data_IF_661047003951
#
_entry.id   IF_661047003951
#
_cell.length_a   1.000
_cell.length_b   1.000
_cell.length_c   1.000
_cell.angle_alpha   90.00
_cell.angle_beta   90.00
_cell.angle_gamma   90.00
#
_symmetry.space_group_name_H-M   'P 1'
#
loop_
_entity.id
_entity.type
_entity.pdbx_description
1 polymer ?
#
# COMPACT_ATOMS: atom_id res chain seq x y z
N UNK A 1 6.76 -0.84 15.65
CA UNK A 1 5.42 -0.46 15.32
C UNK A 1 4.76 -0.64 16.44
N UNK A 2 4.52 0.21 17.44
CA UNK A 2 4.00 0.03 18.55
C UNK A 2 2.42 0.41 19.11
N UNK A 3 1.70 -0.58 18.02
CA UNK A 3 -0.14 -0.24 18.12
C UNK A 3 -0.42 -0.01 16.49
N UNK A 4 -0.01 0.38 15.64
CA UNK A 4 -0.40 0.27 14.14
C UNK A 4 -0.50 -0.80 13.77
N UNK A 5 -2.06 -1.29 13.04
CA UNK A 5 -2.54 -1.70 12.32
C UNK A 5 -3.12 -1.81 10.95
N UNK A 6 -3.41 -2.27 9.92
CA UNK A 6 -3.92 -2.80 9.09
C UNK A 6 -5.01 -1.63 8.80
N UNK A 7 -6.30 -2.02 10.06
CA UNK A 7 -6.77 -0.94 10.49
C UNK A 7 -7.02 0.26 10.52
N UNK A 8 -5.83 0.41 11.07
CA UNK A 8 -5.54 1.87 11.56
C UNK A 8 -4.96 2.66 9.89
N UNK A 9 -4.29 1.75 9.84
CA UNK A 9 -3.40 2.48 8.38
C UNK A 9 -4.83 2.60 6.74
N UNK A 10 -5.73 1.81 6.86
CA UNK A 10 -6.41 2.08 6.18
C UNK A 10 -7.40 3.21 6.18
N UNK A 11 -7.93 2.94 7.80
CA UNK A 11 -8.68 4.40 7.81
C UNK A 11 -7.98 5.78 8.07
N UNK A 12 -7.11 5.82 8.07
CA UNK A 12 -6.44 6.80 8.43
C UNK A 12 -6.00 7.35 7.00
N UNK A 13 -5.89 6.47 5.96
CA UNK A 13 -5.41 7.15 4.19
C UNK A 13 -7.24 7.14 4.28
N UNK A 14 -8.36 6.67 4.70
CA UNK A 14 -9.86 6.96 3.96
C UNK A 14 -10.04 8.72 4.30
N UNK A 15 -9.54 8.45 5.55
CA UNK A 15 -10.30 9.68 6.35
C UNK A 15 -9.05 11.36 5.34
N UNK A 16 -7.92 10.68 5.25
CA UNK A 16 -7.39 11.92 4.61
C UNK A 16 -7.70 12.11 3.14
N UNK A 17 -8.31 10.79 2.54
CA UNK A 17 -8.74 10.60 1.18
C UNK A 17 -9.95 11.97 1.05
N UNK A 18 -11.31 11.48 1.82
CA UNK A 18 -12.37 12.25 2.68
C UNK A 18 -12.21 13.95 2.64
N UNK A 19 -11.02 13.83 3.25
CA UNK A 19 -10.43 15.56 3.97
C UNK A 19 -10.50 16.53 2.04
N UNK A 20 -9.57 15.08 1.36
CA UNK A 20 -9.27 15.96 -0.06
C UNK A 20 -10.01 15.61 -0.72
N UNK A 21 -11.29 14.96 -0.91
CA UNK A 21 -12.25 15.83 -1.74
C UNK A 21 -13.08 16.43 -1.38
N UNK A 22 -13.20 16.58 -0.03
CA UNK A 22 -13.74 17.91 0.51
C UNK A 22 -13.33 18.88 -0.03
N UNK A 23 -11.97 19.03 0.04
CA UNK A 23 -10.94 20.11 -0.36
C UNK A 23 -11.27 20.96 -1.30
N UNK A 24 -11.30 19.82 -2.27
CA UNK A 24 -11.65 19.78 -3.88
C UNK A 24 -13.28 20.48 -4.30
N UNK A 25 -13.74 20.45 -3.35
CA UNK A 25 -15.48 20.85 -3.42
C UNK A 25 -16.37 19.43 -3.44
N UNK A 26 -15.83 18.37 -3.66
CA UNK A 26 -16.34 17.20 -3.57
C UNK A 26 -16.90 16.71 -2.50
N UNK A 27 -18.30 15.91 -2.49
CA UNK A 27 -18.94 15.19 -0.84
C UNK A 27 -18.24 13.34 -1.14
N UNK A 28 -18.22 12.94 -0.52
CA UNK A 28 -17.25 11.88 -0.60
C UNK A 28 -17.91 10.81 0.89
N UNK A 29 -18.08 9.45 0.53
CA UNK A 29 -18.64 9.13 2.21
C UNK A 29 -17.59 7.40 1.76
N UNK A 30 -17.48 7.31 3.16
CA UNK A 30 -16.02 6.19 3.41
C UNK A 30 -17.46 4.89 3.98
N UNK A 31 -16.78 3.86 3.38
CA UNK A 31 -17.10 2.61 3.91
C UNK A 31 -16.25 1.62 4.08
N UNK A 32 -16.43 0.67 4.93
CA UNK A 32 -15.53 -0.46 4.67
C UNK A 32 -16.03 -1.37 3.58
N UNK A 33 -14.96 -1.90 2.90
CA UNK A 33 -15.43 -2.76 1.96
C UNK A 33 -15.85 -3.87 3.07
N UNK A 34 -17.12 -4.76 2.23
CA UNK A 34 -17.33 -6.12 2.98
C UNK A 34 -17.35 -7.00 2.51
N UNK A 35 -16.30 -8.00 3.01
CA UNK A 35 -15.92 -9.33 2.68
C UNK A 35 -16.84 -10.25 3.53
N UNK A 36 -16.78 -11.57 3.07
CA UNK A 36 -17.65 -13.16 3.84
C UNK A 36 -17.40 -13.18 4.89
N UNK A 37 -15.65 -12.73 5.21
CA UNK A 37 -15.20 -13.37 6.59
C UNK A 37 -14.39 -12.10 7.08
N UNK A 38 -15.03 -11.27 7.25
CA UNK A 38 -14.62 -9.40 7.87
C UNK A 38 -14.08 -9.95 9.35
N UNK A 39 -13.04 -8.97 8.86
CA UNK A 39 -12.13 -9.54 10.58
C UNK A 39 -13.29 -8.08 11.78
N UNK A 40 -13.10 -8.22 13.17
CA UNK A 40 -13.45 -7.97 13.88
C UNK A 40 -13.02 -5.85 13.52
N UNK A 41 -12.23 -5.59 13.08
CA UNK A 41 -11.62 -4.04 12.52
C UNK A 41 -11.58 -4.28 11.29
N UNK A 42 -12.01 -3.31 10.29
CA UNK A 42 -12.25 -3.33 8.95
C UNK A 42 -11.06 -2.62 8.73
N UNK A 43 -10.00 -3.15 7.21
CA UNK A 43 -8.68 -2.70 7.21
C UNK A 43 -9.06 -2.12 5.65
N UNK A 44 -10.33 -2.81 4.66
CA UNK A 44 -10.38 -2.07 3.77
C UNK A 44 -11.58 -0.88 3.56
N UNK A 45 -11.31 -0.34 2.86
CA UNK A 45 -12.60 0.94 2.46
C UNK A 45 -12.54 0.85 1.53
N UNK A 46 -13.86 1.67 0.86
CA UNK A 46 -14.38 2.41 -0.16
C UNK A 46 -15.23 3.78 0.14
N UNK A 47 -14.14 4.96 -0.84
CA UNK A 47 -14.98 6.27 -0.99
C UNK A 47 -15.33 6.51 -1.80
N UNK A 48 -16.46 6.72 -1.73
CA UNK A 48 -17.49 7.05 -3.13
C UNK A 48 -17.58 8.49 -3.07
N UNK A 49 -17.86 9.10 -4.35
CA UNK A 49 -17.76 10.48 -4.31
C UNK A 49 -18.86 10.67 -5.74
N UNK A 50 -19.31 11.81 -6.15
CA UNK A 50 -20.12 11.48 -7.67
C UNK A 50 -18.82 11.60 -8.73
N UNK A 51 -17.64 11.59 -8.58
CA UNK A 51 -16.56 11.69 -9.69
C UNK A 51 -15.94 10.39 -9.96
N UNK A 52 -15.98 9.38 -8.92
CA UNK A 52 -15.67 8.36 -9.10
C UNK A 52 -15.61 7.34 -7.41
N UNK A 53 -15.02 5.93 -7.46
CA UNK A 53 -14.92 5.26 -6.18
C UNK A 53 -13.55 5.13 -6.02
N UNK A 54 -12.85 5.58 -4.88
CA UNK A 54 -11.36 4.79 -4.23
C UNK A 54 -11.72 3.64 -3.75
N UNK A 55 -11.28 2.53 -4.02
CA UNK A 55 -10.73 1.42 -3.28
C UNK A 55 -9.80 1.44 -2.71
N UNK A 56 -10.17 1.11 -1.62
CA UNK A 56 -8.24 0.87 -0.53
C UNK A 56 -8.35 -0.48 -0.27
N UNK A 57 -6.99 -0.81 -0.41
CA UNK A 57 -6.63 -2.25 0.45
C UNK A 57 -5.04 -1.77 0.94
N UNK A 58 -5.52 -2.59 2.12
CA UNK A 58 -3.96 -1.61 3.37
C UNK A 58 -4.16 -3.15 3.72
N UNK A 59 -2.47 -3.47 3.22
CA UNK A 59 -1.23 -4.29 4.31
C UNK A 59 -0.07 -4.21 4.84
N UNK A 60 -0.22 -4.82 6.42
CA UNK A 60 0.99 -4.67 6.64
C UNK A 60 2.13 -5.72 6.41
N UNK A 61 3.36 -5.19 5.45
CA UNK A 61 3.96 -6.17 5.05
C UNK A 61 5.36 -7.11 5.93
N UNK A 62 4.59 -7.62 6.75
CA UNK A 62 5.01 -8.27 8.25
C UNK A 62 6.76 -8.86 7.89
N UNK A 63 6.66 -9.63 7.06
CA UNK A 63 7.77 -10.47 6.73
C UNK A 63 8.24 -10.31 5.65
N UNK A 64 7.74 -9.29 4.72
CA UNK A 64 7.70 -9.18 3.21
C UNK A 64 8.21 -10.03 1.99
N UNK A 65 7.65 -11.16 2.44
CA UNK A 65 8.20 -13.08 2.64
C UNK A 65 7.03 -12.89 1.00
N UNK A 66 7.19 -14.43 0.66
CA UNK A 66 6.43 -14.79 -0.47
C UNK A 66 5.02 -14.68 -0.38
N UNK A 67 4.49 -15.40 1.06
CA UNK A 67 3.32 -15.21 1.59
C UNK A 67 2.28 -14.27 1.90
N UNK A 68 3.61 -13.14 2.17
CA UNK A 68 3.02 -11.60 2.21
C UNK A 68 2.52 -11.10 1.38
N UNK A 69 3.56 -11.03 0.19
CA UNK A 69 2.74 -10.67 -1.30
C UNK A 69 2.13 -11.39 -2.14
N UNK A 70 2.11 -12.44 -1.81
CA UNK A 70 1.25 -13.06 -2.05
C UNK A 70 -0.45 -12.93 -1.72
N UNK A 71 -0.66 -12.51 -0.05
CA UNK A 71 -1.50 -12.46 0.38
C UNK A 71 -2.26 -11.31 -0.33
N UNK A 72 -1.49 -9.91 -0.41
CA UNK A 72 -1.51 -8.39 -1.14
C UNK A 72 -2.25 -9.09 -2.65
N UNK A 73 -1.73 -9.70 -3.48
CA UNK A 73 -2.39 -10.02 -4.69
C UNK A 73 -3.54 -11.05 -4.57
N UNK A 74 -4.33 -12.03 -3.88
CA UNK A 74 -5.29 -12.51 -2.99
C UNK A 74 -6.21 -11.69 -3.13
N UNK A 75 -5.65 -10.51 -1.85
CA UNK A 75 -7.12 -9.36 -1.71
C UNK A 75 -7.38 -8.35 -2.78
N UNK A 76 -6.45 -8.34 -3.89
CA UNK A 76 -6.99 -7.58 -4.83
C UNK A 76 -7.99 -9.02 -5.99
N UNK A 77 -7.44 -10.16 -6.01
CA UNK A 77 -8.31 -11.49 -6.49
C UNK A 77 -9.88 -11.29 -5.94
N UNK A 78 -10.03 -11.46 -4.09
CA UNK A 78 -10.94 -11.55 -4.12
C UNK A 78 -11.62 -10.12 -4.10
N UNK A 79 -11.10 -8.94 -3.92
CA UNK A 79 -11.97 -7.64 -4.13
C UNK A 79 -12.42 -7.35 -5.57
N UNK A 80 -11.58 -8.26 -6.90
CA UNK A 80 -11.99 -8.28 -7.85
C UNK A 80 -13.29 -8.97 -8.25
N UNK A 81 -12.86 -10.58 -7.89
CA UNK A 81 -14.31 -11.18 -7.69
C UNK A 81 -15.85 -10.68 -7.28
N UNK A 82 -15.82 -9.82 -6.27
CA UNK A 82 -16.90 -9.51 -5.51
C UNK A 82 -17.49 -8.44 -6.14
N UNK A 83 -16.28 -7.24 -6.34
CA UNK A 83 -16.96 -6.00 -6.78
C UNK A 83 -16.03 -5.43 -8.15
N UNK A 84 -16.12 -6.05 -9.31
CA UNK A 84 -15.61 -6.33 -10.46
C UNK A 84 -17.03 -5.85 -11.37
N UNK A 85 -17.98 -6.38 -10.72
CA UNK A 85 -19.11 -5.81 -12.01
C UNK A 85 -19.60 -4.72 -11.59
N UNK A 86 -19.51 -4.13 -10.46
CA UNK A 86 -19.77 -2.49 -9.73
C UNK A 86 -18.30 -1.23 -10.80
N UNK A 87 -17.31 -2.22 -10.82
CA UNK A 87 -16.59 -0.91 -11.44
C UNK A 87 -16.95 0.11 -12.19
N UNK A 88 -16.56 1.09 -12.29
CA UNK A 88 -16.93 2.30 -13.00
C UNK A 88 -15.78 2.94 -13.65
N UNK A 89 -15.58 3.53 -14.91
CA UNK A 89 -14.29 3.69 -15.69
C UNK A 89 -13.22 4.69 -14.55
N UNK A 90 -13.71 5.33 -13.62
CA UNK A 90 -13.22 6.50 -12.78
C UNK A 90 -12.86 5.71 -11.73
N UNK A 91 -12.97 4.62 -11.27
CA UNK A 91 -12.47 4.36 -9.94
C UNK A 91 -11.13 3.51 -10.36
N UNK A 92 -10.66 4.04 -8.49
CA UNK A 92 -9.29 3.36 -8.78
C UNK A 92 -9.21 2.37 -7.71
N UNK A 93 -8.62 1.72 -7.52
CA UNK A 93 -7.76 0.87 -6.50
C UNK A 93 -6.68 1.16 -5.87
N UNK A 94 -6.56 1.67 -5.04
CA UNK A 94 -5.55 2.11 -4.04
C UNK A 94 -4.89 1.21 -2.95
N UNK A 95 -3.64 0.64 -3.33
CA UNK A 95 -3.14 0.00 -2.80
C UNK A 95 -2.11 0.70 -1.69
N UNK A 96 -2.27 0.39 -0.31
CA UNK A 96 -1.49 0.93 0.99
C UNK A 96 -0.58 0.03 1.47
N UNK A 97 0.65 -0.17 1.81
CA UNK A 97 1.25 -0.69 2.87
C UNK A 97 2.00 -0.49 3.58
N UNK A 98 2.64 -0.87 5.11
CA UNK A 98 3.59 -0.61 5.57
C UNK A 98 4.40 -1.63 5.96
N UNK A 99 5.66 -0.85 6.25
CA UNK A 99 6.53 -2.39 6.29
C UNK A 99 8.04 -1.42 7.34
N UNK A 100 8.29 -2.62 8.55
CA UNK A 100 9.52 -2.18 9.26
C UNK A 100 10.60 -2.96 8.53
N UNK A 101 11.87 -2.75 8.30
CA UNK A 101 12.88 -3.45 7.53
C UNK A 101 13.45 -3.97 8.61
N UNK A 102 13.42 -5.29 8.74
CA UNK A 102 14.35 -6.25 9.35
C UNK A 102 15.04 -6.71 8.93
N UNK A 103 16.36 -7.94 9.77
CA UNK A 103 17.56 -8.32 8.57
C UNK A 103 16.65 -8.87 8.18
N UNK A 104 15.63 -9.93 7.37
CA UNK A 104 15.73 -11.00 6.24
C UNK A 104 15.69 -10.64 5.30
N UNK A 105 16.34 -10.92 4.61
CA UNK A 105 16.44 -10.83 2.96
C UNK A 105 15.55 -10.15 2.33
N UNK A 106 14.15 -10.93 2.48
CA UNK A 106 12.55 -10.83 1.94
C UNK A 106 12.42 -9.38 2.50
N UNK A 107 12.71 -8.95 3.12
CA UNK A 107 12.33 -7.05 3.81
C UNK A 107 13.05 -6.79 3.22
N UNK A 108 14.70 -6.59 2.91
CA UNK A 108 15.94 -5.49 2.55
C UNK A 108 15.36 -5.64 1.06
N UNK A 109 14.95 -6.81 0.15
CA UNK A 109 14.70 -6.60 -1.04
C UNK A 109 13.15 -6.01 -1.60
N UNK A 110 12.60 -5.46 -0.54
CA UNK A 110 11.11 -5.11 -0.43
C UNK A 110 11.04 -3.59 -1.52
N UNK A 111 11.36 -3.08 -1.07
CA UNK A 111 11.62 -1.74 -1.90
C UNK A 111 11.83 -1.76 -3.44
N UNK A 112 13.22 -2.85 -3.52
CA UNK A 112 13.27 -3.39 -5.06
C UNK A 112 12.33 -4.00 -6.07
N UNK A 113 11.41 -4.98 -4.75
CA UNK A 113 10.14 -5.94 -5.26
C UNK A 113 9.13 -4.59 -5.58
N UNK A 114 8.96 -3.59 -4.97
CA UNK A 114 8.05 -2.45 -4.95
C UNK A 114 8.41 -1.88 -5.98
N UNK A 115 9.00 -0.70 -6.35
CA UNK A 115 9.24 0.10 -7.34
C UNK A 115 9.97 -0.45 -8.53
N UNK A 116 10.72 -1.60 -8.42
CA UNK A 116 11.57 -2.47 -9.72
C UNK A 116 12.72 -1.79 -9.61
N UNK A 117 12.92 -1.11 -8.68
CA UNK A 117 14.51 -0.55 -9.00
C UNK A 117 15.01 -0.39 -6.81
N UNK A 118 16.34 0.01 -6.82
CA UNK A 118 17.06 0.62 -5.54
C UNK A 118 16.94 2.25 -5.64
N UNK A 119 16.29 2.30 -4.62
CA UNK A 119 16.68 4.09 -3.92
C UNK A 119 17.63 4.74 -4.18
N UNK A 120 18.02 5.80 -5.41
CA UNK A 120 19.50 6.63 -5.32
C UNK A 120 20.42 6.63 -3.96
N UNK A 121 19.68 6.97 -3.03
CA UNK A 121 20.54 7.09 -1.46
C UNK A 121 20.84 5.87 -0.80
N UNK A 122 20.94 4.70 -1.56
CA UNK A 122 21.54 3.66 -0.85
C UNK A 122 22.44 4.08 0.40
N UNK A 123 23.21 5.06 0.02
CA UNK A 123 24.23 5.42 1.78
C UNK A 123 23.09 6.12 3.13
N UNK A 124 22.04 6.59 3.10
CA UNK A 124 21.23 6.98 4.16
C UNK A 124 20.83 5.24 4.58
N UNK A 125 20.33 4.34 4.00
CA UNK A 125 20.02 2.99 4.46
C UNK A 125 21.42 2.53 5.16
N UNK A 126 22.27 2.49 4.39
CA UNK A 126 23.70 1.98 5.20
C UNK A 126 24.50 2.37 6.29
N UNK A 127 24.11 4.03 6.28
CA UNK A 127 24.25 4.76 7.57
C UNK A 127 23.32 4.21 8.60
N UNK A 128 22.40 3.90 8.67
CA UNK A 128 21.45 3.02 9.23
C UNK A 128 21.23 2.08 9.76
N UNK A 129 22.60 1.22 9.34
CA UNK A 129 22.95 -0.22 9.01
C UNK A 129 21.53 -1.27 8.51
N UNK A 130 21.39 -0.36 6.95
CA UNK A 130 20.58 -1.27 6.29
C UNK A 130 20.71 -1.49 5.55
N UNK A 131 21.39 -2.79 4.35
CA UNK A 131 21.63 -2.89 3.46
C UNK A 131 20.28 -3.60 2.57
N UNK A 132 20.23 -2.90 1.65
CA UNK A 132 19.00 -3.38 0.65
C UNK A 132 19.43 -4.12 -0.25
N UNK A 133 18.45 -5.12 -1.12
CA UNK A 133 18.55 -6.39 -1.91
C UNK A 133 17.86 -6.05 -3.18
N UNK A 134 18.51 -6.18 -4.42
CA UNK A 134 17.42 -6.77 -5.60
C UNK A 134 16.35 -7.89 -5.32
N UNK A 135 15.79 -7.34 -5.72
CA UNK A 135 14.70 -9.01 -5.60
C UNK A 135 14.34 -9.60 -7.19
N UNK A 136 14.14 -10.88 -6.83
CA UNK A 136 14.02 -11.91 -8.61
C UNK A 136 12.85 -11.71 -8.68
N UNK A 137 11.67 -10.85 -8.59
CA UNK A 137 10.59 -10.51 -8.92
C UNK A 137 9.87 -9.10 -8.39
N UNK A 138 8.63 -8.52 -9.13
CA UNK A 138 8.68 -7.18 -8.89
C UNK A 138 7.21 -7.63 -8.80
N UNK A 139 6.31 -5.92 -8.02
CA UNK A 139 5.26 -5.93 -8.03
C UNK A 139 4.39 -5.77 -9.40
N UNK A 140 5.05 -4.90 -10.38
CA UNK A 140 4.43 -4.48 -11.85
C UNK A 140 4.38 -5.95 -12.57
N UNK A 141 5.20 -6.39 -12.51
CA UNK A 141 4.93 -7.99 -13.14
C UNK A 141 4.66 -8.66 -12.69
N UNK A 142 4.02 -8.88 -11.14
CA UNK A 142 3.14 -9.79 -11.00
C UNK A 142 1.66 -9.25 -11.10
N UNK A 143 1.62 -8.04 -11.07
CA UNK A 143 -0.10 -7.28 -11.43
C UNK A 143 -0.16 -7.24 -12.94
N UNK A 144 0.91 -7.62 -13.53
CA UNK A 144 0.82 -7.16 -15.27
C UNK A 144 -0.12 -9.09 -15.44
N UNK A 145 0.72 -9.97 -14.90
CA UNK A 145 1.01 -11.01 -15.06
C UNK A 145 -0.62 -11.88 -14.75
N UNK A 146 -0.78 -11.34 -13.43
CA UNK A 146 -2.06 -11.88 -12.63
C UNK A 146 -3.55 -11.26 -13.09
N UNK A 147 -3.25 -9.81 -13.52
CA UNK A 147 -4.10 -9.04 -13.82
C UNK A 147 -4.92 -8.36 -15.05
N UNK A 148 -3.43 -8.50 -15.80
CA UNK A 148 -3.35 -7.50 -17.08
C UNK A 148 -2.72 -6.19 -16.97
N UNK A 149 -2.93 -5.67 -15.45
CA UNK A 149 -2.82 -4.24 -14.86
C UNK A 149 -1.19 -3.58 -15.44
N UNK A 150 -0.82 -2.78 -15.11
CA UNK A 150 0.09 -1.45 -14.25
C UNK A 150 -0.37 -0.59 -13.96
N UNK A 151 0.23 -0.21 -12.48
CA UNK A 151 0.08 0.83 -11.62
C UNK A 151 0.25 1.95 -12.30
N UNK A 152 -0.64 3.16 -12.32
CA UNK A 152 -0.52 4.26 -12.96
C UNK A 152 0.31 5.49 -12.21
N UNK A 153 -0.05 5.14 -11.07
CA UNK A 153 1.02 5.80 -9.84
C UNK A 153 2.02 4.10 -8.83
N UNK A 154 3.06 4.65 -8.66
CA UNK A 154 4.11 3.96 -7.55
C UNK A 154 5.30 4.67 -6.65
N UNK A 155 4.89 4.73 -5.28
CA UNK A 155 5.70 5.22 -4.73
C UNK A 155 6.47 5.04 -3.44
N UNK A 156 6.94 4.66 -2.69
CA UNK A 156 7.24 4.73 -1.11
C UNK A 156 7.55 6.09 -0.27
N UNK A 157 7.63 6.30 0.92
CA UNK A 157 8.00 7.07 2.10
C UNK A 157 8.26 6.59 3.16
N UNK A 158 9.00 7.83 3.84
CA UNK A 158 9.85 7.59 5.27
C UNK A 158 8.96 8.42 6.12
N UNK A 159 7.66 8.27 7.10
CA UNK A 159 7.05 9.25 7.65
C UNK A 159 7.57 9.25 8.57
N UNK A 160 8.19 8.79 9.39
CA UNK A 160 8.83 8.67 10.80
C UNK A 160 10.07 9.75 10.93
N UNK A 161 10.78 10.60 11.59
CA UNK A 161 11.40 11.21 11.61
C UNK A 161 12.33 10.96 12.93
N UNK A 162 13.27 10.91 12.99
CA UNK A 162 14.33 11.17 14.60
C UNK A 162 14.28 12.76 15.19
N UNK A 163 13.50 12.83 16.60
CA UNK A 163 13.11 13.81 17.22
C UNK A 163 14.44 14.79 17.18
N UNK A 164 15.77 14.45 17.56
CA UNK A 164 16.66 15.48 17.83
C UNK A 164 17.45 15.64 16.37
N UNK A 165 17.53 15.28 15.46
CA UNK A 165 18.20 15.30 14.11
C UNK A 165 17.30 15.90 12.75
N UNK A 166 15.67 15.50 12.63
CA UNK A 166 15.01 15.71 11.29
C UNK A 166 15.04 14.41 10.58
N UNK A 167 15.77 13.88 10.80
CA UNK A 167 17.00 12.60 10.06
C UNK A 167 15.63 11.42 9.81
N UNK A 168 15.33 11.01 8.39
CA UNK A 168 14.15 10.35 8.01
C UNK A 168 14.59 8.72 8.66
N UNK A 169 14.02 7.65 9.55
CA UNK A 169 13.94 6.61 10.16
C UNK A 169 13.78 6.04 8.53
N UNK A 170 14.62 5.72 8.11
CA UNK A 170 15.03 4.33 6.82
C UNK A 170 14.55 3.52 7.28
N UNK A 171 14.07 2.66 8.24
CA UNK A 171 13.44 1.38 8.55
C UNK A 171 11.98 1.40 8.61
N UNK A 172 11.57 2.47 8.54
CA UNK A 172 10.08 2.24 8.69
C UNK A 172 9.84 3.06 7.11
N UNK A 173 8.86 2.15 6.37
CA UNK A 173 8.39 2.37 5.07
C UNK A 173 6.73 2.70 4.89
N UNK A 174 6.22 3.40 4.35
CA UNK A 174 5.19 3.40 3.52
C UNK A 174 4.91 3.06 2.09
N UNK A 175 4.24 2.38 1.76
CA UNK A 175 3.88 2.28 0.28
C UNK A 175 3.14 2.38 -0.51
N UNK A 176 3.00 2.74 -1.80
CA UNK A 176 1.61 3.50 -2.22
C UNK A 176 1.39 2.48 -3.57
N UNK A 177 0.59 2.46 -4.53
CA UNK A 177 0.50 1.97 -5.65
C UNK A 177 -0.99 2.52 -5.66
N UNK A 178 -1.21 3.24 -7.26
CA UNK A 178 -2.81 3.37 -7.72
C UNK A 178 -2.62 2.12 -9.18
N UNK A 179 -3.62 1.61 -9.13
CA UNK A 179 -4.59 0.99 -10.27
C UNK A 179 -5.48 1.89 -10.90
N UNK A 180 -6.00 2.33 -12.31
CA UNK A 180 -6.32 1.99 -13.24
C UNK A 180 -7.22 0.54 -13.66
N UNK A 181 -8.66 0.88 -13.57
CA UNK A 181 -9.35 -0.63 -14.45
C UNK A 181 -10.11 -0.68 -15.35
#
# INVERSE_FOLDING_TARGET
NQGMSEHHLGLAFSRRMEHTFRHFGYNSIVKPIEVLDAPDLPHHYRISSEIGTVWVLSHHMVSAGKSCRENLLSSITEWQSEYGYALQPNDLLFLVCDHWISRSKTSRELLHWWMGELPDQINEYTEQGITLYTSESQLTQSLDTRFGISPCYIKFGHPLRRSNKQQLVRKYLQLYAVLQW
#
